data_IF_051877569241
#
_entry.id   IF_051877569241
#
_cell.length_a   1.000
_cell.length_b   1.000
_cell.length_c   1.000
_cell.angle_alpha   90.00
_cell.angle_beta   90.00
_cell.angle_gamma   90.00
#
_symmetry.space_group_name_H-M   'P 1'
#
loop_
_entity.id
_entity.type
_entity.pdbx_description
1 polymer ?
#
# COMPACT_ATOMS: atom_id res chain seq x y z
N UNK A 1 -53.80 17.08 17.76
CA UNK A 1 -52.32 16.10 17.28
C UNK A 1 -51.18 16.66 17.50
N UNK A 2 -50.69 16.20 18.80
CA UNK A 2 -49.21 16.42 19.23
C UNK A 2 -48.19 16.25 18.40
N UNK A 3 -47.77 16.71 17.49
CA UNK A 3 -46.39 16.15 17.01
C UNK A 3 -45.61 16.00 18.05
N UNK A 4 -45.19 15.08 18.31
CA UNK A 4 -43.66 14.34 19.16
C UNK A 4 -42.81 14.51 18.78
N UNK A 5 -42.28 16.19 18.57
CA UNK A 5 -40.73 16.06 18.34
C UNK A 5 -39.98 15.20 19.42
N UNK A 6 -39.49 13.79 18.64
CA UNK A 6 -38.62 12.75 19.23
C UNK A 6 -37.05 13.62 18.85
N UNK A 7 -37.03 13.79 20.71
CA UNK A 7 -35.62 14.78 20.83
C UNK A 7 -34.84 14.03 20.24
N UNK A 8 -34.30 14.15 19.40
CA UNK A 8 -32.76 13.42 18.85
C UNK A 8 -31.81 13.31 19.75
N UNK A 9 -31.58 12.42 20.54
CA UNK A 9 -30.47 12.32 20.65
C UNK A 9 -29.01 12.42 20.16
N UNK A 10 -27.85 12.58 20.79
CA UNK A 10 -26.40 12.78 20.30
C UNK A 10 -26.50 12.28 18.65
N UNK A 11 -26.16 12.09 17.38
CA UNK A 11 -26.36 11.33 16.36
C UNK A 11 -25.06 10.58 16.50
N UNK A 12 -25.14 9.61 16.48
CA UNK A 12 -23.90 8.36 16.15
C UNK A 12 -23.23 8.83 15.43
N UNK A 13 -22.01 8.51 15.37
CA UNK A 13 -20.66 8.85 14.91
C UNK A 13 -20.86 7.43 13.63
N UNK A 14 -21.00 7.67 12.29
CA UNK A 14 -20.76 6.98 11.29
C UNK A 14 -19.20 7.46 10.34
N UNK A 15 -18.58 6.34 10.30
CA UNK A 15 -17.48 6.72 9.60
C UNK A 15 -17.21 5.54 7.92
N UNK A 16 -16.87 6.87 7.32
CA UNK A 16 -16.66 6.98 5.89
C UNK A 16 -15.00 6.42 5.12
N UNK A 17 -14.86 5.53 4.23
CA UNK A 17 -13.72 5.53 3.94
C UNK A 17 -13.14 5.34 2.63
N UNK A 18 -12.19 5.30 1.65
CA UNK A 18 -11.84 4.98 0.56
C UNK A 18 -9.93 5.27 0.71
N UNK A 19 -9.10 4.81 -0.45
CA UNK A 19 -8.15 4.58 -0.47
C UNK A 19 -7.66 4.68 -2.06
N UNK A 20 -6.39 4.81 -2.38
CA UNK A 20 -5.83 4.77 -3.69
C UNK A 20 -6.22 2.95 -3.21
N UNK A 21 -5.61 2.95 -5.02
CA UNK A 21 -5.72 1.23 -5.25
C UNK A 21 -3.83 1.35 -5.62
N UNK A 22 -3.05 0.50 -4.80
CA UNK A 22 -1.41 0.66 -4.99
C UNK A 22 -1.77 0.07 -6.34
N UNK A 23 0.08 0.10 -7.21
CA UNK A 23 0.58 -0.37 -8.00
C UNK A 23 1.84 -0.71 -8.26
N UNK A 24 2.29 -0.95 -8.78
CA UNK A 24 4.16 -1.45 -8.62
C UNK A 24 4.81 0.12 -9.16
N UNK A 25 4.08 1.41 -8.95
CA UNK A 25 4.76 2.45 -9.71
C UNK A 25 4.39 3.59 -8.03
N UNK A 26 3.49 2.93 -7.25
CA UNK A 26 3.45 3.94 -6.41
C UNK A 26 4.54 3.82 -5.53
N UNK A 27 4.68 5.01 -4.52
CA UNK A 27 5.51 5.28 -3.61
C UNK A 27 4.85 5.62 -2.05
N UNK A 28 3.69 6.04 -2.29
CA UNK A 28 2.65 6.42 -1.21
C UNK A 28 1.54 6.21 -1.52
N UNK A 29 0.22 5.24 -0.71
CA UNK A 29 -0.67 5.05 -1.33
C UNK A 29 -1.55 5.65 0.06
N UNK A 30 -2.28 6.92 -0.64
CA UNK A 30 -3.38 7.91 0.33
C UNK A 30 -4.30 7.09 0.93
N UNK A 31 -4.83 7.61 1.86
CA UNK A 31 -5.84 6.66 2.06
C UNK A 31 -6.55 8.29 3.17
N UNK A 32 -8.32 8.34 3.19
CA UNK A 32 -9.30 9.17 3.83
C UNK A 32 -9.77 8.14 4.45
N UNK A 33 -10.42 9.11 5.96
CA UNK A 33 -11.13 8.11 6.72
C UNK A 33 -12.27 9.80 7.32
N UNK A 34 -13.49 9.69 6.76
CA UNK A 34 -13.96 10.86 7.21
C UNK A 34 -15.13 10.53 8.55
N UNK A 35 -15.25 10.89 9.42
CA UNK A 35 -16.46 11.25 10.49
C UNK A 35 -17.70 12.01 10.77
N UNK A 36 -19.01 11.55 10.20
CA UNK A 36 -19.94 12.10 10.21
C UNK A 36 -21.00 11.82 11.54
N UNK A 37 -21.29 12.86 11.93
CA UNK A 37 -22.36 13.16 13.11
C UNK A 37 -24.16 13.72 12.39
N UNK A 38 -24.45 12.67 12.34
CA UNK A 38 -25.82 13.02 11.34
C UNK A 38 -25.29 13.42 9.80
N UNK A 39 -25.95 14.62 9.20
CA UNK A 39 -25.59 14.96 8.26
C UNK A 39 -24.15 15.84 7.94
N UNK A 40 -23.74 16.05 9.26
CA UNK A 40 -22.38 16.92 9.64
C UNK A 40 -21.11 15.99 9.48
N UNK A 41 -20.25 16.73 8.88
CA UNK A 41 -18.61 15.95 8.62
C UNK A 41 -18.42 17.06 10.33
N UNK A 42 -17.61 16.25 11.02
CA UNK A 42 -16.68 16.28 12.01
C UNK A 42 -16.00 16.46 12.28
N UNK A 43 -14.78 15.42 11.56
CA UNK A 43 -13.57 14.86 11.49
C UNK A 43 -13.44 13.80 10.14
N UNK A 44 -12.12 14.60 9.82
CA UNK A 44 -11.43 13.61 8.77
C UNK A 44 -10.12 14.17 8.69
N UNK A 45 -9.23 12.21 8.73
CA UNK A 45 -8.03 12.30 8.01
C UNK A 45 -8.01 11.98 6.81
N UNK A 46 -6.37 12.28 6.64
CA UNK A 46 -5.65 12.25 5.50
C UNK A 46 -4.05 11.49 5.29
N UNK A 47 -4.20 10.38 5.42
CA UNK A 47 -2.80 10.02 5.22
C UNK A 47 -2.42 8.81 4.52
N UNK A 48 -1.28 7.94 4.38
CA UNK A 48 -0.69 7.42 3.36
C UNK A 48 0.26 6.42 3.91
N UNK A 49 0.05 5.04 3.60
CA UNK A 49 2.09 4.54 3.50
C UNK A 49 2.70 4.30 2.73
N UNK A 50 3.76 4.13 3.37
CA UNK A 50 5.06 3.60 1.61
C UNK A 50 5.08 2.29 1.18
N UNK A 51 4.70 1.65 -0.30
CA UNK A 51 4.25 0.57 -0.27
C UNK A 51 5.94 -0.53 0.07
N UNK A 52 6.78 0.35 0.17
CA UNK A 52 7.96 -0.46 0.44
C UNK A 52 8.17 -0.82 1.68
N UNK A 53 6.99 -0.06 2.53
CA UNK A 53 6.94 -0.74 4.11
C UNK A 53 8.79 -0.52 5.08
N UNK A 54 8.99 -1.48 5.34
CA UNK A 54 10.73 -1.34 6.19
C UNK A 54 11.58 -1.61 5.37
N UNK A 55 11.29 -2.23 4.04
CA UNK A 55 12.50 -1.92 3.00
C UNK A 55 12.74 -0.62 2.63
N UNK A 56 12.58 0.37 2.79
CA UNK A 56 12.70 1.41 3.02
C UNK A 56 13.30 1.93 4.63
N UNK A 57 14.58 2.44 3.91
CA UNK A 57 15.16 2.55 4.95
C UNK A 57 14.89 4.15 5.55
N UNK A 58 14.31 5.19 5.05
CA UNK A 58 13.63 6.18 5.64
C UNK A 58 12.77 6.22 6.89
N UNK A 59 11.64 5.68 5.90
CA UNK A 59 10.25 5.67 6.84
C UNK A 59 9.81 4.54 7.73
N UNK A 60 10.69 3.01 7.50
CA UNK A 60 10.73 1.57 8.20
C UNK A 60 9.30 1.43 8.16
N UNK A 61 8.45 1.44 7.45
CA UNK A 61 7.32 1.08 7.80
C UNK A 61 5.97 2.15 8.64
N UNK A 62 6.77 3.41 8.92
CA UNK A 62 5.67 4.65 9.42
C UNK A 62 5.01 4.91 8.25
N UNK A 63 3.43 5.57 8.71
CA UNK A 63 2.69 6.26 7.78
C UNK A 63 3.12 7.30 7.40
N UNK A 64 2.68 7.88 6.31
CA UNK A 64 2.83 9.80 6.30
C UNK A 64 2.97 10.93 6.97
N UNK A 65 1.83 10.48 8.04
CA UNK A 65 1.55 11.67 9.29
C UNK A 65 2.42 11.42 10.35
N UNK A 66 2.90 10.38 10.65
CA UNK A 66 3.50 10.02 11.90
C UNK A 66 5.64 10.50 11.86
N UNK A 67 5.81 9.78 9.74
CA UNK A 67 7.09 10.48 9.49
C UNK A 67 7.33 11.84 8.68
N UNK A 68 5.78 12.41 8.97
CA UNK A 68 6.07 13.83 8.84
C UNK A 68 6.18 14.17 10.30
N UNK A 69 5.50 14.12 11.40
CA UNK A 69 5.97 14.57 13.09
C UNK A 69 7.09 13.91 13.38
N UNK A 70 7.68 13.18 12.97
CA UNK A 70 9.13 13.06 13.23
C UNK A 70 10.09 13.41 12.40
N UNK A 71 9.60 14.31 11.80
CA UNK A 71 10.99 15.14 10.86
C UNK A 71 11.12 14.58 10.05
N UNK A 72 10.95 13.14 9.54
CA UNK A 72 11.88 12.09 8.90
C UNK A 72 10.87 12.66 7.09
N UNK A 73 10.34 13.23 6.79
CA UNK A 73 9.46 13.35 5.80
C UNK A 73 9.59 14.77 5.10
N UNK A 74 10.60 15.28 4.78
CA UNK A 74 10.70 17.22 4.79
C UNK A 74 10.74 16.99 3.46
N UNK A 75 9.54 17.95 3.14
CA UNK A 75 9.38 18.42 1.97
C UNK A 75 10.02 19.82 1.26
N UNK A 76 11.01 19.98 2.58
CA UNK A 76 11.95 21.83 1.77
C UNK A 76 10.73 22.79 1.80
N UNK A 77 9.60 22.73 2.66
CA UNK A 77 8.82 23.83 3.19
C UNK A 77 8.83 24.17 4.51
N UNK A 78 8.25 25.44 4.53
CA UNK A 78 8.16 26.48 6.37
C UNK A 78 7.10 25.17 6.87
N UNK A 79 5.77 24.62 5.91
CA UNK A 79 5.17 23.72 6.82
C UNK A 79 5.48 21.95 6.50
N UNK A 80 5.38 21.37 7.50
CA UNK A 80 5.45 19.94 7.47
C UNK A 80 4.26 19.51 6.47
N UNK A 81 4.37 17.97 6.01
CA UNK A 81 3.27 17.61 5.05
C UNK A 81 2.01 17.85 6.07
N UNK A 82 2.31 17.17 7.71
CA UNK A 82 0.45 16.64 8.10
C UNK A 82 0.26 18.24 8.45
N UNK A 83 1.09 19.19 8.61
CA UNK A 83 0.25 20.61 8.89
C UNK A 83 -0.08 20.94 8.13
N UNK A 84 0.20 21.14 6.74
CA UNK A 84 -1.00 21.54 5.44
C UNK A 84 -1.97 20.53 5.31
N UNK A 85 -1.60 19.05 5.77
CA UNK A 85 -2.82 18.27 5.50
C UNK A 85 -3.73 18.66 6.45
N UNK A 86 -3.37 19.02 7.94
CA UNK A 86 -4.33 19.08 8.83
C UNK A 86 -5.10 21.13 8.13
N UNK A 87 -4.56 21.58 7.47
CA UNK A 87 -5.25 22.88 7.18
C UNK A 87 -6.45 22.83 5.69
N UNK A 88 -5.83 21.35 5.33
CA UNK A 88 -6.97 21.26 4.32
C UNK A 88 -7.95 20.22 4.65
N UNK A 89 -8.12 19.53 5.77
CA UNK A 89 -9.06 19.22 6.03
C UNK A 89 -10.22 19.79 7.16
N UNK A 90 -9.22 21.10 7.61
CA UNK A 90 -10.34 22.07 8.57
C UNK A 90 -10.82 22.65 7.43
N UNK A 91 -10.67 23.15 6.40
CA UNK A 91 -11.05 23.88 4.95
C UNK A 91 -12.94 22.65 4.69
N UNK A 92 -11.97 21.53 4.74
CA UNK A 92 -13.37 20.27 4.25
C UNK A 92 -14.21 20.37 5.50
N UNK A 93 -14.00 20.60 6.77
CA UNK A 93 -14.61 20.24 7.34
C UNK A 93 -15.46 21.70 7.69
N UNK A 94 -14.90 22.74 7.64
CA UNK A 94 -15.42 24.16 7.54
C UNK A 94 -16.70 24.00 6.35
N UNK A 95 -16.45 23.89 5.14
CA UNK A 95 -17.44 23.29 4.23
C UNK A 95 -18.39 22.41 4.93
N UNK A 96 -18.69 21.49 5.65
CA UNK A 96 -19.23 20.14 6.13
C UNK A 96 -18.98 19.52 4.95
N UNK A 97 -17.83 18.82 4.13
CA UNK A 97 -17.86 18.30 3.53
C UNK A 97 -17.89 18.27 1.95
N UNK A 98 -17.48 19.74 1.99
CA UNK A 98 -17.63 20.22 0.14
C UNK A 98 -16.69 19.47 -0.55
N UNK A 99 -16.53 18.76 -1.34
CA UNK A 99 -15.58 17.91 -2.02
C UNK A 99 -15.38 19.07 -3.30
N UNK A 100 -16.65 19.93 -4.03
CA UNK A 100 -16.03 21.03 -4.81
C UNK A 100 -15.33 22.54 -4.46
N UNK A 101 -15.06 22.18 -2.91
CA UNK A 101 -14.49 23.45 -2.32
C UNK A 101 -12.55 23.05 -2.54
N UNK A 102 -11.99 23.00 -3.25
CA UNK A 102 -10.59 22.55 -3.47
C UNK A 102 -9.89 23.80 -3.53
N UNK A 103 -10.31 25.06 -4.65
CA UNK A 103 -9.83 25.99 -4.83
C UNK A 103 -10.28 27.01 -4.37
N UNK A 104 -9.31 28.57 -3.75
CA UNK A 104 -7.86 28.45 -3.31
C UNK A 104 -7.75 26.92 -2.71
N UNK A 105 -6.74 26.55 -2.34
CA UNK A 105 -5.80 26.13 -1.37
C UNK A 105 -5.72 26.67 -0.32
N UNK A 106 -6.00 26.44 0.84
CA UNK A 106 -5.43 26.79 2.21
C UNK A 106 -4.47 27.41 2.42
N UNK A 107 -4.04 29.13 3.26
CA UNK A 107 -2.74 29.95 2.93
C UNK A 107 -1.76 28.99 3.74
N UNK A 108 -0.89 28.91 2.99
CA UNK A 108 0.77 28.11 3.21
C UNK A 108 0.94 26.43 2.94
N UNK A 109 -0.55 26.13 2.36
CA UNK A 109 -0.31 24.88 1.72
C UNK A 109 0.00 25.04 0.27
N UNK A 110 1.28 24.18 -0.04
CA UNK A 110 1.93 24.07 -1.45
C UNK A 110 1.91 22.43 -1.52
N UNK A 111 1.72 21.46 -0.78
CA UNK A 111 1.10 19.93 -1.58
C UNK A 111 0.10 20.16 -2.54
N UNK A 112 -0.34 19.17 -3.32
CA UNK A 112 -0.82 19.06 -4.22
C UNK A 112 -2.50 18.29 -3.26
N UNK A 113 -3.56 19.05 -3.49
CA UNK A 113 -4.72 18.62 -2.60
C UNK A 113 -5.87 17.82 -3.51
N UNK A 114 -5.96 17.88 -4.48
CA UNK A 114 -6.48 16.86 -5.41
C UNK A 114 -6.91 15.41 -4.90
N UNK A 115 -5.82 15.03 -4.66
CA UNK A 115 -5.76 13.37 -4.03
C UNK A 115 -6.96 13.13 -3.01
N UNK A 116 -6.39 14.50 -1.93
CA UNK A 116 -7.62 14.54 -0.38
C UNK A 116 -9.08 14.49 -1.13
N UNK A 117 -9.39 15.44 -2.00
CA UNK A 117 -10.26 15.97 -2.35
C UNK A 117 -11.42 15.01 -3.33
N UNK A 118 -10.68 14.00 -3.72
CA UNK A 118 -10.76 12.74 -4.81
C UNK A 118 -11.48 12.02 -3.50
N UNK A 119 -10.33 11.07 -2.76
CA UNK A 119 -10.70 10.33 -1.83
C UNK A 119 -11.57 10.66 -1.15
N UNK A 120 -12.11 12.29 -0.54
CA UNK A 120 -13.21 12.35 0.26
C UNK A 120 -14.40 12.36 -0.71
N UNK A 121 -14.60 12.20 -2.09
CA UNK A 121 -15.58 12.39 -2.43
C UNK A 121 -15.87 10.18 -2.57
N UNK A 122 -15.18 9.77 -3.04
CA UNK A 122 -15.37 8.20 -2.71
C UNK A 122 -15.73 7.47 -1.59
N UNK A 123 -15.31 8.46 -0.26
CA UNK A 123 -15.47 7.93 0.84
C UNK A 123 -16.92 8.34 1.60
N UNK A 124 -17.25 9.83 0.82
CA UNK A 124 -18.42 10.08 1.64
C UNK A 124 -19.87 9.42 0.28
N UNK A 125 -19.39 8.70 -1.07
CA UNK A 125 -20.33 8.02 -1.75
C UNK A 125 -19.77 6.60 -1.14
N UNK A 126 -19.35 5.98 -0.38
CA UNK A 126 -19.27 4.61 0.46
C UNK A 126 -20.02 4.53 1.30
N UNK A 127 -20.74 2.90 1.12
CA UNK A 127 -21.35 2.85 2.57
C UNK A 127 -20.82 2.81 3.95
N UNK A 128 -21.38 3.24 5.17
CA UNK A 128 -20.66 3.82 6.43
C UNK A 128 -19.96 2.26 7.29
N UNK A 129 -18.55 2.51 7.90
CA UNK A 129 -17.64 1.05 8.00
C UNK A 129 -18.53 0.83 9.31
N UNK A 130 -18.49 -0.43 9.14
CA UNK A 130 -19.67 -1.16 10.57
C UNK A 130 -18.24 -1.40 11.50
N UNK A 131 -19.55 -1.39 12.72
CA UNK A 131 -18.39 -1.77 13.85
C UNK A 131 -17.55 -3.22 13.77
N UNK A 132 -16.16 -3.55 14.32
CA UNK A 132 -15.80 -4.53 14.41
C UNK A 132 -14.73 -4.75 15.60
N UNK A 133 -13.81 -5.75 15.78
CA UNK A 133 -13.19 -6.24 16.75
C UNK A 133 -11.54 -6.04 16.75
N UNK A 134 -11.52 -4.88 16.05
CA UNK A 134 -9.66 -4.53 15.86
C UNK A 134 -9.73 -3.55 16.38
N UNK A 135 -8.31 -2.73 16.96
CA UNK A 135 -8.08 -1.41 17.14
C UNK A 135 -8.14 -0.51 16.19
N UNK A 136 -8.64 0.85 16.20
CA UNK A 136 -8.30 1.53 15.35
C UNK A 136 -7.27 2.14 14.96
N UNK A 137 -6.70 2.60 13.52
CA UNK A 137 -5.85 3.86 13.46
C UNK A 137 -4.61 2.69 12.32
N UNK A 138 -3.87 3.26 11.99
CA UNK A 138 -2.91 2.41 11.22
C UNK A 138 -2.00 1.57 11.73
N UNK A 139 -1.70 0.18 11.22
CA UNK A 139 -1.05 -1.27 11.68
C UNK A 139 -0.25 -1.49 10.92
N UNK A 140 1.50 -1.02 11.04
CA UNK A 140 2.33 -1.55 10.38
C UNK A 140 2.54 -3.09 11.02
N UNK A 141 2.94 -4.28 9.89
CA UNK A 141 3.27 -5.29 10.98
C UNK A 141 4.30 -5.90 9.68
N UNK A 142 5.17 -6.61 10.67
CA UNK A 142 6.71 -7.27 9.97
C UNK A 142 7.08 -8.52 10.33
N UNK A 143 7.74 -9.52 9.64
CA UNK A 143 8.39 -10.74 10.21
C UNK A 143 9.64 -10.22 9.58
N UNK A 144 10.58 -9.22 10.20
CA UNK A 144 11.64 -8.95 9.76
C UNK A 144 12.59 -9.61 10.97
N UNK A 145 12.03 -9.89 12.19
CA UNK A 145 12.84 -10.80 12.91
C UNK A 145 12.89 -12.18 11.97
N UNK A 146 12.02 -12.59 11.37
CA UNK A 146 12.45 -14.12 10.28
C UNK A 146 12.94 -14.25 9.64
N UNK A 147 13.96 -13.01 8.88
CA UNK A 147 14.17 -12.69 7.61
C UNK A 147 15.17 -13.71 7.47
N UNK A 148 15.05 -14.19 5.79
CA UNK A 148 16.45 -14.80 5.14
C UNK A 148 17.56 -14.62 4.29
N UNK A 149 18.15 -14.52 4.46
CA UNK A 149 19.43 -14.14 3.29
C UNK A 149 18.92 -14.18 1.95
N UNK A 150 19.12 -13.58 1.27
CA UNK A 150 18.67 -13.67 -0.54
C UNK A 150 19.81 -12.98 -1.33
N UNK A 151 19.57 -13.12 -2.46
CA UNK A 151 20.70 -12.59 -3.48
C UNK A 151 19.36 -12.29 -4.31
N UNK A 152 19.81 -10.88 -5.21
CA UNK A 152 18.93 -10.48 -6.50
C UNK A 152 19.87 -11.68 -7.55
N UNK A 153 19.08 -11.67 -8.74
CA UNK A 153 19.48 -11.83 -10.18
C UNK A 153 20.44 -10.87 -10.27
N UNK A 154 21.62 -11.79 -11.44
CA UNK A 154 22.46 -10.95 -12.22
C UNK A 154 21.41 -10.62 -13.22
N UNK A 155 21.80 -9.46 -13.59
CA UNK A 155 21.18 -8.54 -14.85
C UNK A 155 21.86 -7.91 -16.48
N UNK A 156 21.62 -8.02 -17.02
CA UNK A 156 22.07 -7.30 -18.33
C UNK A 156 21.21 -6.01 -18.91
N UNK A 157 22.11 -4.75 -18.33
CA UNK A 157 22.37 -3.33 -18.77
C UNK A 157 22.65 -2.77 -19.52
N UNK A 158 20.83 -2.91 -20.91
CA UNK A 158 20.99 -2.38 -22.64
C UNK A 158 21.93 -0.91 -22.55
N UNK A 159 21.73 -0.28 -21.83
CA UNK A 159 22.20 1.30 -21.58
C UNK A 159 23.85 1.33 -21.48
N UNK A 160 24.01 0.73 -20.57
CA UNK A 160 25.29 1.05 -20.29
C UNK A 160 26.45 -0.50 -21.22
N UNK A 161 25.58 -1.04 -21.33
CA UNK A 161 26.31 -2.52 -22.09
C UNK A 161 27.16 -3.20 -21.00
N UNK A 162 27.01 -3.30 -19.81
CA UNK A 162 26.98 -3.77 -18.68
C UNK A 162 26.31 -5.12 -17.56
N UNK A 163 27.24 -5.82 -17.33
CA UNK A 163 26.56 -6.96 -16.19
C UNK A 163 26.69 -6.25 -14.65
N UNK A 164 25.17 -6.21 -14.64
CA UNK A 164 24.77 -5.71 -12.94
C UNK A 164 24.63 -7.08 -11.95
N UNK A 165 25.75 -6.94 -11.10
CA UNK A 165 25.90 -8.14 -10.51
C UNK A 165 24.86 -8.00 -9.34
N UNK A 166 24.81 -9.34 -8.67
CA UNK A 166 23.78 -9.43 -7.64
C UNK A 166 24.45 -8.64 -6.56
N UNK A 167 22.79 -8.35 -5.82
CA UNK A 167 22.57 -8.04 -4.14
C UNK A 167 22.76 -8.69 -3.36
N UNK A 168 22.90 -8.30 -2.59
CA UNK A 168 22.48 -9.55 -0.97
C UNK A 168 21.60 -9.00 -0.35
N UNK A 169 20.56 -9.26 0.14
CA UNK A 169 19.58 -8.64 0.83
C UNK A 169 19.15 -9.47 1.93
N UNK A 170 18.36 -9.53 2.80
CA UNK A 170 16.97 -10.29 3.75
C UNK A 170 16.15 -9.97 3.68
N UNK A 171 15.34 -10.96 2.57
CA UNK A 171 14.02 -11.37 2.72
C UNK A 171 13.23 -11.60 3.46
N UNK A 172 11.80 -10.18 3.32
CA UNK A 172 11.05 -10.79 4.47
C UNK A 172 9.54 -10.17 4.53
N UNK A 173 8.59 -10.83 4.73
CA UNK A 173 6.89 -10.30 4.62
C UNK A 173 6.60 -9.50 5.57
N UNK A 174 6.24 -8.56 4.73
CA UNK A 174 5.44 -7.59 5.87
C UNK A 174 3.93 -6.87 5.16
N UNK A 175 3.04 -6.14 6.25
CA UNK A 175 1.87 -5.59 5.94
C UNK A 175 1.80 -4.51 6.65
N UNK A 176 0.89 -3.71 5.76
CA UNK A 176 0.34 -2.37 6.28
C UNK A 176 -1.38 -2.52 6.30
N UNK A 177 -1.89 -1.90 7.39
CA UNK A 177 -3.30 -1.97 7.72
C UNK A 177 -4.01 -0.92 8.27
N UNK A 178 -5.46 -0.63 8.00
CA UNK A 178 -5.94 0.18 8.38
C UNK A 178 -7.18 -0.07 9.01
N UNK A 179 -7.75 0.41 9.89
CA UNK A 179 -8.81 0.45 10.81
C UNK A 179 -9.71 1.31 11.06
N UNK A 180 -10.55 0.80 10.98
CA UNK A 180 -11.85 1.60 11.37
C UNK A 180 -12.68 1.63 11.98
N UNK A 181 -13.34 2.28 13.12
CA UNK A 181 -14.36 1.62 13.51
C UNK A 181 -14.06 0.27 13.81
N UNK A 182 -13.38 -0.28 14.34
CA UNK A 182 -12.66 -1.25 14.59
C UNK A 182 -12.69 -2.74 13.43
N UNK A 183 -13.06 -1.94 11.89
CA UNK A 183 -12.99 -2.87 10.93
C UNK A 183 -11.32 -2.67 10.05
N UNK A 184 -11.10 -3.76 9.61
CA UNK A 184 -9.99 -3.74 8.60
C UNK A 184 -10.75 -2.72 7.41
N UNK A 185 -10.39 -2.16 7.05
CA UNK A 185 -10.76 -1.29 5.61
C UNK A 185 -9.47 -1.15 4.56
N UNK A 186 -8.27 -1.35 4.76
CA UNK A 186 -7.22 -1.70 3.99
C UNK A 186 -6.34 -2.65 4.51
N UNK A 187 -5.86 -3.72 3.92
CA UNK A 187 -4.78 -4.65 4.21
C UNK A 187 -3.97 -5.04 2.86
N UNK A 188 -2.51 -4.53 3.18
CA UNK A 188 -1.76 -4.07 1.74
C UNK A 188 -0.47 -5.84 2.81
N UNK A 189 -0.14 -6.51 1.64
CA UNK A 189 0.84 -7.30 1.93
C UNK A 189 1.57 -7.22 0.82
N UNK A 190 2.96 -7.53 1.43
CA UNK A 190 4.40 -7.59 0.34
C UNK A 190 5.37 -8.22 0.63
N UNK A 191 6.47 -8.39 0.45
CA UNK A 191 7.71 -8.74 0.59
C UNK A 191 8.98 -8.02 -0.07
N UNK A 192 9.89 -7.89 1.55
CA UNK A 192 11.57 -7.35 0.37
C UNK A 192 12.01 -8.06 -0.01
N UNK A 193 12.12 -7.69 -1.36
CA UNK A 193 12.83 -8.54 -2.68
C UNK A 193 13.37 -7.80 -3.74
N UNK A 194 14.73 -7.19 -3.90
CA UNK A 194 15.34 -6.61 -4.71
C UNK A 194 15.97 -6.94 -5.97
N UNK A 195 15.53 -6.15 -6.85
CA UNK A 195 15.13 -6.26 -8.32
C UNK A 195 15.28 -4.77 -9.41
N UNK A 196 15.41 -4.85 -10.54
CA UNK A 196 15.34 -4.17 -11.44
C UNK A 196 13.75 -5.12 -12.69
N UNK A 197 13.20 -4.05 -12.92
CA UNK A 197 12.22 -4.30 -13.81
C UNK A 197 12.76 -4.87 -15.56
N UNK A 198 12.09 -5.67 -15.87
CA UNK A 198 12.43 -6.20 -17.38
C UNK A 198 11.99 -6.23 -18.52
N UNK A 199 12.21 -6.05 -19.47
CA UNK A 199 11.99 -5.99 -20.71
C UNK A 199 11.18 -7.56 -20.65
N UNK A 200 9.83 -7.32 -21.11
CA UNK A 200 9.01 -8.65 -21.25
C UNK A 200 8.85 -8.84 -22.87
N UNK A 201 8.65 -10.27 -23.33
CA UNK A 201 8.29 -10.95 -24.17
C UNK A 201 6.77 -11.82 -23.61
N UNK A 202 5.98 -11.36 -24.35
CA UNK A 202 4.65 -12.54 -24.23
C UNK A 202 4.27 -12.25 -22.55
N UNK A 203 4.32 -11.53 -22.28
CA UNK A 203 4.13 -11.77 -20.49
C UNK A 203 5.37 -12.38 -19.79
N UNK A 204 6.47 -12.59 -20.54
CA UNK A 204 7.49 -13.43 -19.43
C UNK A 204 8.85 -12.19 -19.54
N UNK A 205 9.91 -13.03 -18.40
CA UNK A 205 11.02 -12.14 -18.68
C UNK A 205 11.53 -12.26 -19.84
N UNK A 206 12.39 -11.59 -20.46
CA UNK A 206 13.52 -11.77 -21.83
C UNK A 206 14.65 -11.78 -21.01
N UNK A 207 15.27 -12.76 -21.67
CA UNK A 207 16.91 -12.87 -21.23
C UNK A 207 17.59 -13.13 -22.30
N UNK A 208 19.10 -12.55 -22.15
CA UNK A 208 20.16 -12.37 -23.51
C UNK A 208 21.29 -13.17 -22.99
N UNK A 209 21.87 -14.52 -23.56
CA UNK A 209 23.03 -14.37 -23.75
C UNK A 209 24.35 -13.19 -23.94
N UNK A 210 25.32 -12.53 -23.48
CA UNK A 210 25.49 -11.42 -23.45
C UNK A 210 27.09 -11.62 -24.21
N UNK A 211 27.28 -12.59 -24.25
CA UNK A 211 28.96 -13.13 -24.39
C UNK A 211 28.93 -14.18 -25.23
N UNK A 212 27.95 -14.35 -26.00
CA UNK A 212 28.13 -15.78 -26.72
C UNK A 212 28.81 -16.97 -26.31
N UNK A 213 29.35 -16.94 -25.19
CA UNK A 213 29.83 -17.79 -24.32
C UNK A 213 28.30 -18.94 -23.72
N UNK A 214 28.21 -20.25 -24.55
CA UNK A 214 27.40 -20.74 -23.64
C UNK A 214 27.46 -21.70 -22.82
N UNK A 215 28.80 -21.67 -22.12
CA UNK A 215 28.75 -22.00 -20.39
C UNK A 215 28.52 -20.66 -19.68
N UNK A 216 28.26 -19.34 -20.08
CA UNK A 216 27.74 -18.20 -19.25
C UNK A 216 26.26 -18.03 -19.46
N UNK A 217 25.66 -18.49 -18.02
CA UNK A 217 24.19 -18.09 -17.90
C UNK A 217 23.52 -16.65 -18.29
N UNK A 218 22.46 -17.11 -19.41
CA UNK A 218 21.80 -16.36 -19.43
C UNK A 218 21.05 -15.10 -18.54
N UNK A 219 21.79 -14.01 -18.84
CA UNK A 219 20.84 -12.83 -18.09
C UNK A 219 19.71 -12.12 -18.02
N UNK A 220 19.28 -11.88 -17.08
CA UNK A 220 17.76 -10.73 -17.12
C UNK A 220 17.61 -9.88 -17.93
N UNK A 221 17.54 -9.26 -19.15
CA UNK A 221 17.24 -8.52 -20.04
C UNK A 221 16.36 -7.01 -18.78
N UNK A 222 17.42 -5.79 -18.84
CA UNK A 222 16.47 -4.93 -17.77
C UNK A 222 15.97 -4.01 -18.87
N UNK A 223 14.91 -3.46 -18.19
CA UNK A 223 13.46 -2.62 -18.93
C UNK A 223 14.31 -1.23 -19.21
N UNK A 224 13.91 -0.84 -20.54
CA UNK A 224 14.65 0.92 -20.78
C UNK A 224 14.38 2.26 -19.49
N UNK A 225 15.71 2.53 -19.39
CA UNK A 225 15.75 3.71 -18.18
C UNK A 225 16.59 5.03 -18.99
N UNK A 226 15.90 6.34 -18.57
CA UNK A 226 16.39 7.53 -18.89
C UNK A 226 17.22 8.56 -18.24
N UNK A 227 17.57 7.45 -16.90
CA UNK A 227 18.32 8.12 -15.53
C UNK A 227 19.79 8.02 -16.02
N UNK A 228 21.06 8.00 -15.18
CA UNK A 228 21.87 7.85 -15.29
C UNK A 228 22.00 6.70 -14.48
N UNK A 229 21.27 6.23 -13.58
CA UNK A 229 21.61 4.75 -13.39
C UNK A 229 20.05 4.04 -12.98
N UNK A 230 19.95 2.88 -13.14
CA UNK A 230 18.77 2.53 -13.07
C UNK A 230 17.86 2.15 -11.84
N UNK A 231 16.81 2.12 -11.31
CA UNK A 231 16.12 2.16 -10.09
C UNK A 231 16.18 0.44 -9.72
N UNK A 232 16.55 0.62 -8.47
CA UNK A 232 16.60 -0.83 -7.98
C UNK A 232 15.27 -0.67 -7.23
N UNK A 233 14.77 -1.67 -7.11
CA UNK A 233 13.06 -1.73 -6.54
C UNK A 233 13.51 -2.82 -5.80
N UNK A 234 12.75 -2.70 -4.35
CA UNK A 234 12.73 -3.17 -2.87
C UNK A 234 11.45 -4.27 -2.43
N UNK A 235 10.38 -4.18 -3.57
CA UNK A 235 9.89 -5.19 -3.26
C UNK A 235 9.27 -5.90 -4.28
N UNK A 236 8.44 -7.13 -4.12
CA UNK A 236 7.97 -7.76 -4.81
C UNK A 236 6.62 -7.39 -5.79
N UNK A 237 5.73 -6.34 -5.06
CA UNK A 237 4.65 -5.27 -6.18
C UNK A 237 5.15 -4.38 -6.37
N UNK A 238 6.70 -3.97 -6.06
CA UNK A 238 7.15 -2.59 -7.25
C UNK A 238 7.43 -3.16 -8.23
N UNK A 239 7.69 -4.66 -8.62
CA UNK A 239 8.86 -5.56 -9.35
C UNK A 239 7.36 -5.33 -10.85
N UNK A 240 6.25 -6.34 -10.12
CA UNK A 240 5.05 -6.33 -10.67
C UNK A 240 5.24 -8.09 -11.69
N UNK A 241 4.86 -7.44 -12.91
CA UNK A 241 5.50 -8.80 -13.85
C UNK A 241 7.11 -8.89 -14.14
N UNK A 242 8.16 -8.26 -13.44
CA UNK A 242 9.52 -8.40 -13.40
C UNK A 242 9.68 -8.92 -12.66
N UNK A 243 9.04 -9.65 -11.66
CA UNK A 243 9.34 -10.71 -10.55
C UNK A 243 9.30 -11.93 -10.83
N UNK A 244 8.25 -12.11 -12.32
CA UNK A 244 8.88 -13.07 -12.87
C UNK A 244 7.91 -14.25 -12.97
N UNK A 245 6.44 -14.23 -11.78
CA UNK A 245 5.91 -15.36 -11.60
C UNK A 245 4.60 -15.64 -11.95
N UNK A 246 4.72 -15.19 -13.39
CA UNK A 246 2.83 -15.11 -13.83
C UNK A 246 2.94 -16.38 -14.72
N UNK A 247 4.53 -16.99 -15.18
CA UNK A 247 4.55 -18.34 -15.87
C UNK A 247 4.47 -19.60 -15.25
N UNK A 248 4.68 -19.44 -13.76
CA UNK A 248 4.98 -20.66 -12.53
C UNK A 248 3.48 -20.50 -12.08
N UNK A 249 2.92 -19.02 -11.84
CA UNK A 249 1.29 -19.02 -11.46
C UNK A 249 0.51 -20.43 -11.95
N UNK A 250 -0.36 -21.06 -11.56
CA UNK A 250 -1.22 -22.01 -12.05
C UNK A 250 -2.36 -21.20 -12.67
N UNK A 251 -2.85 -20.15 -12.32
CA UNK A 251 -3.66 -19.03 -12.30
C UNK A 251 -3.38 -17.74 -13.40
N UNK A 252 -1.73 -18.19 -13.67
CA UNK A 252 -1.29 -16.90 -14.72
C UNK A 252 -1.14 -14.98 -14.30
N UNK A 253 -1.47 -15.26 -12.67
CA UNK A 253 -0.92 -14.10 -12.05
C UNK A 253 0.07 -14.37 -11.32
N UNK A 254 0.45 -12.86 -11.46
CA UNK A 254 1.97 -12.54 -10.71
C UNK A 254 1.88 -12.24 -9.07
N UNK A 255 2.69 -12.10 -8.57
CA UNK A 255 2.62 -11.86 -7.27
C UNK A 255 1.98 -10.74 -6.66
N UNK A 256 2.27 -9.56 -7.06
CA UNK A 256 1.18 -8.41 -6.81
C UNK A 256 -0.46 -8.70 -6.51
N UNK A 257 -0.71 -9.42 -8.02
CA UNK A 257 -1.83 -9.37 -8.16
C UNK A 257 -3.07 -10.47 -7.07
N UNK A 258 -1.69 -11.50 -6.46
CA UNK A 258 -2.22 -12.11 -5.95
C UNK A 258 -2.05 -11.70 -4.05
N UNK A 259 -1.29 -11.26 -3.55
CA UNK A 259 -1.15 -10.35 -2.67
C UNK A 259 -2.45 -9.24 -2.86
N UNK A 260 -2.42 -8.51 -3.54
CA UNK A 260 -3.96 -7.54 -3.56
C UNK A 260 -5.16 -8.88 -3.35
N UNK A 261 -5.38 -9.85 -4.12
CA UNK A 261 -6.74 -11.00 -3.77
C UNK A 261 -6.75 -11.39 -2.17
N UNK A 262 -5.16 -11.44 -1.40
CA UNK A 262 -5.68 -11.89 -0.38
C UNK A 262 -5.72 -10.72 0.79
N UNK A 263 -5.57 -9.41 0.30
CA UNK A 263 -5.92 -8.29 0.85
C UNK A 263 -7.40 -8.02 0.89
N UNK A 264 -8.25 -7.70 -0.23
CA UNK A 264 -9.45 -7.41 -0.18
C UNK A 264 -10.15 -8.80 0.31
N UNK A 265 -9.85 -10.11 -0.22
CA UNK A 265 -10.04 -10.85 0.73
C UNK A 265 -10.36 -10.64 2.64
N UNK A 266 -9.15 -10.40 3.41
CA UNK A 266 -9.02 -9.96 4.45
C UNK A 266 -10.17 -8.66 5.02
N UNK A 267 -10.33 -7.78 3.59
CA UNK A 267 -11.19 -6.38 4.35
C UNK A 267 -12.50 -7.40 3.72
N UNK A 268 -13.01 -8.20 3.20
CA UNK A 268 -14.63 -8.86 3.32
C UNK A 268 -14.84 -9.33 4.19
N UNK A 269 -13.44 -10.61 4.64
CA UNK A 269 -13.78 -11.61 5.83
C UNK A 269 -13.92 -11.33 7.06
N UNK A 270 -12.88 -10.29 7.12
CA UNK A 270 -12.31 -9.77 8.71
C UNK A 270 -11.20 -11.60 9.32
N UNK A 271 -11.37 -11.97 8.40
CA UNK A 271 -10.27 -13.46 8.81
C UNK A 271 -9.92 -14.10 7.35
N UNK A 272 -8.57 -14.49 7.67
CA UNK A 272 -8.01 -15.52 7.20
C UNK A 272 -8.90 -17.20 7.36
N UNK A 273 -8.87 -17.99 6.64
CA UNK A 273 -8.66 -19.45 6.72
C UNK A 273 -7.20 -19.59 7.31
N UNK A 274 -7.02 -20.73 7.94
CA UNK A 274 -5.83 -21.19 8.52
C UNK A 274 -5.04 -22.45 7.57
N UNK A 275 -3.68 -21.45 7.54
CA UNK A 275 -3.14 -21.93 6.34
C UNK A 275 -2.63 -23.58 6.14
N UNK A 276 -2.80 -24.34 5.11
CA UNK A 276 -2.95 -25.93 5.17
C UNK A 276 -1.33 -26.66 5.68
N UNK A 277 -0.86 -27.46 5.17
CA UNK A 277 0.80 -28.18 5.49
C UNK A 277 2.02 -27.26 4.61
N UNK A 278 1.19 -26.75 3.59
CA UNK A 278 2.08 -26.48 3.04
C UNK A 278 2.02 -24.62 3.14
N UNK A 279 1.39 -23.88 3.56
CA UNK A 279 1.59 -22.83 3.94
C UNK A 279 0.49 -21.95 2.85
N UNK A 280 -0.50 -22.64 2.64
CA UNK A 280 -1.45 -22.00 1.17
C UNK A 280 -2.53 -22.03 2.19
N UNK A 281 -3.24 -20.76 1.27
CA UNK A 281 -5.09 -20.39 1.62
C UNK A 281 -5.78 -21.61 0.89
N UNK A 282 -6.76 -22.36 1.86
CA UNK A 282 -7.72 -23.18 0.88
C UNK A 282 -9.01 -22.14 0.92
N UNK A 283 -9.47 -22.32 -0.23
CA UNK A 283 -10.81 -21.23 -0.52
C UNK A 283 -10.14 -19.55 -0.71
N UNK A 284 -9.23 -19.19 -0.67
CA UNK A 284 -9.41 -17.98 -0.97
C UNK A 284 -8.99 -17.72 -2.27
N UNK A 285 -10.48 -16.87 -3.44
CA UNK A 285 -10.02 -16.94 -5.02
C UNK A 285 -8.90 -15.85 -5.22
N UNK A 286 -8.46 -16.20 -6.41
CA UNK A 286 -7.29 -15.66 -6.76
C UNK A 286 -5.89 -15.51 -6.12
N UNK A 287 -5.46 -16.87 -5.06
CA UNK A 287 -4.61 -17.03 -4.22
C UNK A 287 -4.10 -17.95 -3.98
N UNK A 288 -2.49 -17.90 -4.73
CA UNK A 288 -1.95 -19.23 -4.77
C UNK A 288 -0.75 -19.46 -4.68
N UNK A 289 -0.40 -18.27 -3.94
CA UNK A 289 0.90 -18.26 -3.64
C UNK A 289 0.71 -18.86 -2.27
N UNK A 290 2.27 -19.22 -1.30
CA UNK A 290 2.64 -19.34 0.24
C UNK A 290 2.08 -18.09 0.67
N UNK A 291 1.11 -18.09 1.37
CA UNK A 291 0.59 -17.09 2.12
C UNK A 291 0.48 -17.08 4.21
N UNK A 292 1.45 -18.33 4.73
CA UNK A 292 1.13 -18.52 5.94
C UNK A 292 1.99 -17.37 6.30
N UNK A 293 3.19 -16.31 5.80
CA UNK A 293 3.01 -15.35 6.32
C UNK A 293 1.83 -13.95 6.36
N UNK A 294 1.22 -14.08 5.27
CA UNK A 294 0.07 -13.50 5.90
C UNK A 294 -1.14 -13.80 6.67
N UNK A 295 -1.35 -14.51 6.89
CA UNK A 295 -2.00 -14.73 7.88
C UNK A 295 -0.88 -14.70 9.16
N UNK A 296 0.02 -14.78 9.38
CA UNK A 296 1.21 -14.92 10.35
C UNK A 296 0.86 -13.01 10.80
N UNK A 297 1.14 -11.95 9.97
CA UNK A 297 0.82 -10.58 9.97
C UNK A 297 -0.23 -10.27 10.47
N UNK A 298 -1.47 -10.96 9.93
CA UNK A 298 -2.89 -10.22 10.01
C UNK A 298 -3.23 -10.84 11.38
N UNK A 299 -2.55 -11.82 11.87
CA UNK A 299 -2.62 -12.01 13.54
C UNK A 299 -1.86 -10.97 14.51
N UNK A 300 -1.06 -10.15 14.24
CA UNK A 300 -0.26 -9.07 14.65
C UNK A 300 -0.89 -7.91 14.68
N UNK A 301 -2.24 -7.63 14.03
CA UNK A 301 -3.18 -6.58 13.94
C UNK A 301 -3.45 -6.77 15.27
N UNK A 302 -3.57 -5.44 16.08
CA UNK A 302 -4.33 -5.55 17.62
C UNK A 302 -6.16 -5.45 17.70
N UNK A 303 -6.57 -6.39 18.44
CA UNK A 303 -8.15 -6.42 18.63
C UNK A 303 -8.42 -5.51 20.15
N UNK A 304 -9.60 -5.27 20.02
CA UNK A 304 -10.23 -4.31 21.36
C UNK A 304 -10.09 -5.34 22.44
#
# INVERSE_FOLDING_TARGET
MAVMLTACGPAKSEFYFASQTPNEDSSWVYWVVIEKKGDKVVDAEWNAFNIEGDANTTYKGLDKVEASKQGIYDMNSDLWWHEQAELVIDKFIESNGDVNDRIPAPAGVSITTDDFYTLAELALASDPVEAGDYKDGYHFTTLISDAKPSTSKAWWDPVKEEVVEPIDYNSHTFGSFVVVNGRIVLAYFNNVFYGYRAQLANGFIKTIDHDNDPETPALQLMAEYTSATPKLYKTKNQLGKSYGMTGASPIGKDYDEQAYAAGDYLIENQSFPEPNDNGDFEGVAGVTITASDFYDLWKLVPTK
#
